data_IF_590825750099
#
_entry.id   IF_590825750099
#
_cell.length_a   1.000
_cell.length_b   1.000
_cell.length_c   1.000
_cell.angle_alpha   90.00
_cell.angle_beta   90.00
_cell.angle_gamma   90.00
#
_symmetry.space_group_name_H-M   'P 1'
#
loop_
_entity.id
_entity.type
_entity.pdbx_description
1 polymer ?
#
# COMPACT_ATOMS: atom_id res chain seq x y z
N UNK A 1 34.67 -4.39 10.40
CA UNK A 1 33.82 -4.45 9.05
C UNK A 1 34.79 -4.78 7.88
N UNK A 2 36.01 -4.31 8.04
CA UNK A 2 36.94 -4.02 6.68
C UNK A 2 37.32 -5.21 6.39
N UNK A 3 37.78 -5.97 7.73
CA UNK A 3 38.20 -7.56 6.97
C UNK A 3 37.23 -8.63 6.53
N UNK A 4 36.46 -8.70 6.64
CA UNK A 4 35.40 -9.00 6.99
C UNK A 4 34.60 -8.66 4.72
N UNK A 5 35.10 -8.17 4.49
CA UNK A 5 35.16 -7.33 3.48
C UNK A 5 36.32 -7.85 2.47
N UNK A 6 37.13 -7.74 3.15
CA UNK A 6 38.88 -7.86 2.28
C UNK A 6 38.59 -9.98 2.26
N UNK A 7 38.20 -10.58 3.52
CA UNK A 7 37.76 -12.22 3.14
C UNK A 7 36.64 -12.24 2.02
N UNK A 8 35.92 -11.57 1.70
CA UNK A 8 34.73 -11.77 1.47
C UNK A 8 35.58 -11.74 -0.78
N UNK A 9 36.30 -10.23 -0.61
CA UNK A 9 36.68 -10.03 -1.91
C UNK A 9 37.35 -11.01 -2.62
N UNK A 10 39.09 -11.42 -1.41
CA UNK A 10 39.71 -12.56 -1.53
C UNK A 10 39.28 -14.05 -2.17
N UNK A 11 38.16 -14.71 -1.14
CA UNK A 11 37.41 -15.30 -1.48
C UNK A 11 36.49 -15.61 -2.58
N UNK A 12 35.73 -14.57 -2.67
CA UNK A 12 35.18 -14.47 -4.22
C UNK A 12 36.02 -14.49 -5.46
N UNK A 13 37.25 -13.56 -5.07
CA UNK A 13 38.23 -13.80 -6.58
C UNK A 13 38.68 -14.78 -6.64
N UNK A 14 39.39 -15.78 -6.00
CA UNK A 14 39.75 -16.85 -5.91
C UNK A 14 38.45 -18.06 -6.50
N UNK A 15 37.30 -18.25 -5.88
CA UNK A 15 36.53 -18.84 -6.77
C UNK A 15 36.00 -18.78 -7.69
N UNK A 16 35.59 -17.23 -8.19
CA UNK A 16 35.21 -16.80 -9.62
C UNK A 16 36.80 -17.42 -10.51
N UNK A 17 37.90 -17.15 -9.83
CA UNK A 17 38.64 -17.55 -11.18
C UNK A 17 38.92 -18.86 -11.29
N UNK A 18 38.43 -20.01 -10.23
CA UNK A 18 38.86 -21.26 -10.34
C UNK A 18 37.56 -21.66 -11.09
N UNK A 19 36.49 -20.99 -11.02
CA UNK A 19 35.00 -21.88 -11.95
C UNK A 19 34.88 -21.05 -12.89
N UNK A 20 35.91 -19.88 -13.10
CA UNK A 20 35.73 -18.90 -14.69
C UNK A 20 35.56 -20.10 -16.22
N UNK A 21 36.44 -20.86 -16.10
CA UNK A 21 36.44 -21.33 -17.68
C UNK A 21 35.12 -22.86 -17.73
N UNK A 22 35.11 -22.77 -16.16
CA UNK A 22 33.19 -23.85 -16.64
C UNK A 22 32.40 -22.71 -16.93
N UNK A 23 32.20 -21.73 -16.31
CA UNK A 23 31.35 -20.43 -16.53
C UNK A 23 30.97 -20.09 -17.61
N UNK A 24 32.28 -20.23 -18.36
CA UNK A 24 32.22 -19.34 -19.31
C UNK A 24 31.92 -20.42 -20.56
N UNK A 25 32.68 -21.72 -19.95
CA UNK A 25 31.95 -22.64 -21.26
C UNK A 25 30.28 -23.15 -21.11
N UNK A 26 29.87 -23.19 -19.98
CA UNK A 26 28.90 -23.31 -19.90
C UNK A 26 27.80 -21.96 -20.29
N UNK A 27 28.00 -21.13 -20.32
CA UNK A 27 27.66 -19.51 -20.81
C UNK A 27 27.67 -19.78 -22.43
N UNK A 28 28.84 -20.04 -23.09
CA UNK A 28 28.94 -19.84 -24.54
C UNK A 28 28.13 -21.43 -24.53
N UNK A 29 27.87 -22.65 -24.06
CA UNK A 29 26.36 -24.00 -24.56
C UNK A 29 25.64 -23.28 -24.57
N UNK A 30 25.03 -22.41 -23.20
CA UNK A 30 23.44 -21.79 -23.13
C UNK A 30 23.28 -20.94 -24.13
N UNK A 31 24.23 -19.97 -24.81
CA UNK A 31 23.97 -19.31 -25.75
C UNK A 31 23.68 -19.72 -27.35
N UNK A 32 24.79 -20.84 -27.07
CA UNK A 32 24.18 -21.72 -28.48
C UNK A 32 23.27 -22.52 -28.85
N UNK A 33 22.69 -23.43 -27.50
CA UNK A 33 21.18 -23.79 -27.54
C UNK A 33 20.51 -22.59 -27.59
N UNK A 34 20.41 -21.50 -27.03
CA UNK A 34 19.09 -20.72 -27.32
C UNK A 34 19.18 -20.11 -28.49
N UNK A 35 20.39 -19.65 -28.68
CA UNK A 35 20.51 -19.17 -30.81
C UNK A 35 19.45 -20.61 -31.68
N UNK A 36 20.39 -21.94 -31.11
CA UNK A 36 19.35 -23.02 -31.94
C UNK A 36 18.14 -23.19 -32.09
N UNK A 37 17.82 -23.00 -30.33
CA UNK A 37 16.16 -22.81 -30.06
C UNK A 37 15.21 -21.71 -30.89
N UNK A 38 16.07 -20.41 -30.95
CA UNK A 38 15.73 -19.68 -31.45
C UNK A 38 15.34 -19.46 -33.06
N UNK A 39 16.40 -20.08 -33.53
CA UNK A 39 16.61 -20.23 -35.14
C UNK A 39 15.67 -21.78 -35.56
N UNK A 40 15.77 -22.32 -35.02
CA UNK A 40 14.81 -23.78 -35.03
C UNK A 40 13.05 -23.33 -35.18
N UNK A 41 12.78 -22.69 -33.70
CA UNK A 41 11.31 -21.94 -33.66
C UNK A 41 10.50 -21.01 -34.77
N UNK A 42 11.94 -19.89 -35.17
CA UNK A 42 11.86 -18.86 -35.85
C UNK A 42 11.37 -19.60 -37.38
N UNK A 43 12.57 -20.54 -37.79
CA UNK A 43 12.06 -21.40 -38.82
C UNK A 43 10.82 -22.40 -38.88
N UNK A 44 10.19 -22.97 -38.32
CA UNK A 44 9.22 -24.10 -38.31
C UNK A 44 8.06 -23.68 -37.99
N UNK A 45 8.17 -22.48 -37.03
CA UNK A 45 6.56 -22.67 -36.27
C UNK A 45 5.59 -21.10 -36.80
N UNK A 46 4.78 -21.15 -36.95
CA UNK A 46 4.16 -19.83 -37.64
C UNK A 46 3.45 -19.44 -36.22
N UNK A 47 4.25 -17.88 -35.51
CA UNK A 47 4.21 -17.79 -34.11
C UNK A 47 4.93 -18.25 -33.41
N UNK A 48 6.23 -18.74 -33.70
CA UNK A 48 7.07 -18.88 -32.74
C UNK A 48 7.83 -17.32 -31.67
N UNK A 49 7.22 -15.88 -31.99
CA UNK A 49 6.90 -15.45 -31.24
C UNK A 49 6.70 -15.18 -29.91
N UNK A 50 5.75 -16.23 -29.66
CA UNK A 50 5.27 -16.52 -28.49
C UNK A 50 6.01 -17.00 -27.34
N UNK A 51 7.24 -17.55 -27.73
CA UNK A 51 8.26 -18.88 -27.25
C UNK A 51 9.39 -17.76 -26.66
N UNK A 52 9.97 -16.60 -27.79
CA UNK A 52 10.50 -15.64 -27.12
C UNK A 52 9.72 -14.75 -26.27
N UNK A 53 9.01 -14.69 -26.30
CA UNK A 53 8.03 -13.85 -25.11
C UNK A 53 8.07 -14.66 -23.54
N UNK A 54 7.56 -16.04 -23.18
CA UNK A 54 8.23 -16.58 -22.55
C UNK A 54 9.24 -17.29 -21.87
N UNK A 55 10.74 -16.97 -23.12
CA UNK A 55 12.19 -16.82 -22.76
C UNK A 55 12.15 -15.72 -22.16
N UNK A 56 11.70 -14.23 -22.76
CA UNK A 56 12.36 -13.06 -21.88
C UNK A 56 11.47 -12.87 -20.62
N UNK A 57 10.00 -13.81 -20.40
CA UNK A 57 9.50 -13.25 -19.35
C UNK A 57 10.26 -14.24 -18.11
N UNK A 58 10.68 -15.72 -18.30
CA UNK A 58 11.38 -16.35 -17.38
C UNK A 58 12.60 -16.10 -17.12
N UNK A 59 13.40 -14.88 -18.14
CA UNK A 59 14.52 -14.21 -17.68
C UNK A 59 14.32 -13.23 -16.89
N UNK A 60 12.89 -12.23 -16.79
CA UNK A 60 12.66 -11.32 -16.56
C UNK A 60 12.24 -11.77 -14.78
N UNK A 61 11.57 -12.65 -14.57
CA UNK A 61 11.37 -13.46 -13.53
C UNK A 61 12.78 -14.05 -12.80
N UNK A 62 13.59 -15.03 -13.47
CA UNK A 62 15.10 -15.18 -12.77
C UNK A 62 16.02 -13.19 -12.68
N UNK A 63 15.81 -12.43 -13.39
CA UNK A 63 16.17 -11.17 -13.00
C UNK A 63 15.15 -10.46 -11.41
N UNK A 64 14.44 -10.93 -11.63
CA UNK A 64 13.35 -10.66 -10.27
C UNK A 64 13.76 -11.59 -8.84
N UNK A 65 14.33 -12.40 -8.82
CA UNK A 65 14.98 -13.39 -7.87
C UNK A 65 16.78 -12.90 -7.42
N UNK A 66 16.68 -12.94 -6.25
CA UNK A 66 17.96 -11.70 -5.59
C UNK A 66 19.50 -12.88 -5.87
N UNK A 67 19.33 -14.36 -5.80
CA UNK A 67 19.71 -15.62 -6.62
C UNK A 67 20.13 -15.42 -7.53
N UNK A 68 18.65 -15.49 -8.70
CA UNK A 68 19.17 -15.55 -9.87
C UNK A 68 20.10 -13.88 -10.76
N UNK A 69 20.33 -13.09 -10.00
CA UNK A 69 20.71 -11.79 -10.48
C UNK A 69 22.19 -12.06 -10.27
N UNK A 70 22.72 -12.65 -8.77
CA UNK A 70 24.26 -12.71 -8.85
C UNK A 70 24.60 -13.64 -9.76
N UNK A 71 23.86 -15.52 -10.05
CA UNK A 71 24.14 -16.08 -10.98
C UNK A 71 24.13 -15.31 -12.43
N UNK A 72 22.87 -14.72 -13.13
CA UNK A 72 23.47 -14.12 -13.35
C UNK A 72 24.83 -13.19 -14.74
N UNK A 73 24.76 -12.42 -13.35
CA UNK A 73 26.18 -11.54 -13.13
C UNK A 73 27.55 -12.41 -13.46
N UNK A 74 27.84 -13.56 -12.71
CA UNK A 74 28.45 -14.16 -12.62
C UNK A 74 28.87 -14.73 -14.05
N UNK A 75 27.54 -15.18 -14.97
CA UNK A 75 27.91 -16.36 -15.78
C UNK A 75 28.53 -14.65 -17.10
N UNK A 76 27.60 -13.32 -16.88
CA UNK A 76 28.21 -12.10 -18.29
C UNK A 76 29.52 -12.43 -17.62
N UNK A 77 30.05 -11.55 -16.71
CA UNK A 77 31.26 -11.50 -16.57
C UNK A 77 32.20 -12.65 -16.72
N UNK A 78 32.03 -13.85 -16.99
CA UNK A 78 32.75 -14.73 -17.17
C UNK A 78 32.81 -14.72 -18.61
N UNK A 79 32.34 -14.17 -19.66
CA UNK A 79 31.68 -14.01 -20.81
C UNK A 79 33.09 -13.33 -21.52
N UNK A 80 33.25 -11.92 -20.41
CA UNK A 80 34.08 -11.12 -20.64
C UNK A 80 35.61 -11.11 -20.70
N UNK A 81 35.99 -11.61 -19.73
CA UNK A 81 37.34 -12.55 -19.39
C UNK A 81 38.27 -12.77 -20.51
N UNK A 82 37.35 -14.23 -21.55
CA UNK A 82 38.34 -14.40 -22.57
C UNK A 82 38.50 -13.37 -23.23
N UNK A 83 37.51 -12.57 -23.96
CA UNK A 83 37.59 -11.36 -24.57
C UNK A 83 38.68 -10.44 -24.19
N UNK A 84 38.70 -10.26 -22.87
CA UNK A 84 39.85 -9.54 -21.97
C UNK A 84 41.45 -10.04 -22.56
N UNK A 85 41.67 -11.56 -21.63
CA UNK A 85 42.47 -11.98 -22.17
C UNK A 85 43.23 -12.01 -22.71
N UNK A 86 42.43 -11.93 -24.45
CA UNK A 86 42.97 -12.40 -25.99
C UNK A 86 43.23 -10.90 -26.47
N UNK A 87 42.88 -9.71 -25.69
CA UNK A 87 43.00 -8.12 -26.42
C UNK A 87 44.62 -7.66 -25.44
N UNK A 88 44.56 -8.09 -24.29
CA UNK A 88 45.39 -7.32 -23.66
C UNK A 88 46.44 -8.63 -23.05
N UNK A 89 46.43 -10.15 -23.25
CA UNK A 89 47.25 -11.36 -22.64
C UNK A 89 46.88 -12.03 -21.77
N UNK A 90 47.25 -13.45 -21.56
CA UNK A 90 46.63 -14.20 -20.63
C UNK A 90 46.91 -13.35 -19.28
N UNK A 91 47.75 -12.76 -18.83
CA UNK A 91 48.26 -12.38 -18.08
C UNK A 91 47.19 -11.50 -17.00
N UNK A 92 46.74 -10.15 -18.15
CA UNK A 92 45.39 -9.10 -18.12
C UNK A 92 44.15 -10.17 -17.70
N UNK A 93 44.01 -11.54 -18.38
CA UNK A 93 42.65 -12.23 -18.21
C UNK A 93 42.44 -12.90 -16.79
N UNK A 94 43.46 -13.20 -15.98
CA UNK A 94 43.95 -13.74 -14.72
C UNK A 94 43.94 -12.67 -14.00
N UNK A 95 44.06 -11.63 -13.67
CA UNK A 95 44.13 -10.19 -12.79
C UNK A 95 42.20 -9.99 -12.87
N UNK A 96 42.15 -9.69 -14.58
CA UNK A 96 41.00 -8.96 -14.37
C UNK A 96 39.59 -10.39 -13.88
N UNK A 97 39.90 -11.72 -13.78
CA UNK A 97 39.00 -12.80 -13.25
C UNK A 97 38.69 -12.71 -11.85
N UNK A 98 40.44 -11.94 -11.00
CA UNK A 98 40.26 -12.43 -10.07
C UNK A 98 39.45 -11.40 -9.57
N UNK A 99 39.86 -9.55 -9.62
CA UNK A 99 38.94 -8.46 -9.52
C UNK A 99 37.23 -8.86 -9.54
N UNK A 100 37.03 -9.64 -11.21
CA UNK A 100 35.43 -9.27 -11.31
C UNK A 100 35.03 -10.19 -10.10
N UNK A 101 36.03 -11.52 -10.01
CA UNK A 101 35.36 -12.59 -8.71
C UNK A 101 35.59 -11.70 -7.29
N UNK A 102 36.60 -10.63 -7.04
CA UNK A 102 36.40 -10.41 -6.08
C UNK A 102 34.88 -9.30 -5.55
N UNK A 103 34.82 -8.50 -6.58
CA UNK A 103 33.36 -7.76 -6.90
C UNK A 103 32.02 -8.57 -6.55
N UNK A 104 32.32 -9.36 -7.06
CA UNK A 104 31.28 -10.75 -7.13
C UNK A 104 31.00 -11.33 -5.90
N UNK A 105 32.11 -11.53 -5.19
CA UNK A 105 32.31 -12.07 -3.82
C UNK A 105 31.55 -10.62 -2.67
N UNK A 106 32.01 -9.21 -3.17
CA UNK A 106 31.27 -8.32 -2.03
C UNK A 106 30.16 -8.43 -2.39
N UNK A 107 29.59 -8.59 -3.60
CA UNK A 107 28.08 -8.18 -3.54
C UNK A 107 27.64 -9.30 -3.41
N UNK A 108 28.40 -10.76 -3.33
CA UNK A 108 27.01 -11.76 -2.64
C UNK A 108 27.42 -11.59 -0.81
N UNK A 109 28.53 -11.13 -0.16
CA UNK A 109 28.70 -10.76 1.50
C UNK A 109 27.79 -9.99 1.21
N UNK A 110 26.95 -8.86 0.48
CA UNK A 110 26.40 -7.80 0.80
C UNK A 110 24.88 -8.66 0.40
N UNK A 111 24.87 -9.49 0.04
CA UNK A 111 23.62 -10.46 -0.26
C UNK A 111 23.21 -11.23 0.59
N UNK A 112 24.03 -12.13 1.55
CA UNK A 112 24.33 -13.34 1.84
C UNK A 112 24.22 -12.64 4.13
N UNK A 113 24.94 -11.48 4.10
CA UNK A 113 24.47 -10.49 5.13
C UNK A 113 23.12 -10.54 5.13
N UNK A 114 22.37 -11.25 5.79
CA UNK A 114 20.68 -10.88 6.62
C UNK A 114 20.93 -9.54 6.53
N UNK A 115 19.50 -9.45 5.86
CA UNK A 115 19.29 -7.68 6.21
C UNK A 115 18.34 -8.13 8.27
N UNK A 116 19.56 -8.38 8.46
CA UNK A 116 20.33 -7.52 10.01
C UNK A 116 19.55 -5.72 9.97
N UNK A 117 19.05 -5.88 10.30
CA UNK A 117 19.01 -4.23 11.29
C UNK A 117 19.98 -3.51 11.23
N UNK A 118 19.68 -3.05 9.81
CA UNK A 118 20.18 -1.19 9.96
C UNK A 118 19.72 -0.53 10.03
N UNK A 119 18.77 -0.92 11.44
CA UNK A 119 18.76 0.29 12.10
C UNK A 119 20.04 1.32 11.88
N UNK A 120 20.37 2.61 11.52
CA UNK A 120 21.23 3.65 11.57
C UNK A 120 21.21 3.65 13.24
N UNK A 121 22.82 2.87 13.43
CA UNK A 121 23.70 3.62 14.73
C UNK A 121 24.22 4.58 13.81
N UNK A 122 23.34 5.85 13.89
CA UNK A 122 23.80 6.88 14.01
C UNK A 122 23.99 7.74 15.52
N UNK A 123 25.13 7.94 16.22
CA UNK A 123 25.25 8.05 17.43
C UNK A 123 23.95 9.09 17.85
N UNK A 124 23.72 8.54 18.94
CA UNK A 124 22.23 9.05 19.75
C UNK A 124 22.92 10.45 19.69
N UNK A 125 22.23 11.60 19.53
CA UNK A 125 21.83 12.76 19.70
C UNK A 125 21.44 13.01 21.42
N UNK A 126 22.18 12.54 22.46
CA UNK A 126 21.30 12.95 23.78
C UNK A 126 20.76 14.05 23.00
N UNK A 127 19.40 14.01 23.80
CA UNK A 127 18.43 15.27 24.02
C UNK A 127 18.08 16.13 22.64
N UNK A 128 16.33 15.96 22.40
CA UNK A 128 15.16 16.55 21.89
C UNK A 128 14.11 15.96 22.19
N UNK A 129 13.47 16.31 22.96
CA UNK A 129 11.99 15.35 23.30
C UNK A 129 11.12 14.73 22.11
N UNK A 130 11.02 13.62 21.43
CA UNK A 130 10.20 12.40 21.25
C UNK A 130 9.01 12.45 21.61
N UNK A 131 7.85 12.52 21.43
CA UNK A 131 6.76 12.35 21.72
C UNK A 131 6.15 10.91 21.38
N UNK A 132 5.44 10.37 22.69
CA UNK A 132 5.49 8.79 22.82
C UNK A 132 4.35 8.33 22.79
N UNK A 133 3.73 7.45 21.96
CA UNK A 133 1.91 7.18 22.09
C UNK A 133 2.21 5.93 22.68
N UNK A 134 2.04 6.11 24.11
CA UNK A 134 1.91 4.66 25.24
C UNK A 134 1.10 4.08 24.29
N UNK A 135 1.22 2.70 24.87
CA UNK A 135 0.47 1.58 24.15
C UNK A 135 0.01 0.65 25.53
N UNK A 136 0.92 1.29 26.85
CA UNK A 136 0.99 0.69 27.83
C UNK A 136 2.35 1.13 28.94
N UNK A 137 2.34 0.50 29.91
CA UNK A 137 3.84 0.64 31.01
C UNK A 137 4.04 -0.44 31.52
N UNK A 138 5.52 -0.70 31.81
CA UNK A 138 6.51 -2.09 31.92
C UNK A 138 7.78 -1.53 32.57
N UNK A 139 7.37 -0.71 34.17
CA UNK A 139 8.85 -0.78 35.10
C UNK A 139 9.59 0.19 34.87
N UNK A 140 10.72 0.61 35.46
CA UNK A 140 11.58 2.01 35.70
C UNK A 140 12.60 2.53 34.56
N UNK A 141 12.37 1.74 33.62
CA UNK A 141 13.07 2.08 32.33
C UNK A 141 12.22 1.94 30.93
N UNK A 142 11.29 1.56 30.74
CA UNK A 142 10.50 1.33 29.76
C UNK A 142 9.72 2.60 28.79
N UNK A 143 10.93 2.36 27.68
CA UNK A 143 9.58 3.72 26.88
C UNK A 143 9.55 2.77 25.63
N UNK A 144 8.66 1.75 26.25
CA UNK A 144 7.63 0.71 25.04
C UNK A 144 6.27 1.63 24.13
N UNK A 145 6.39 1.62 22.57
CA UNK A 145 5.57 2.36 22.23
C UNK A 145 5.63 2.71 20.89
N UNK A 146 4.91 3.25 20.20
CA UNK A 146 4.99 3.86 18.61
C UNK A 146 5.62 5.32 18.81
N UNK A 147 6.81 5.71 18.18
CA UNK A 147 7.30 7.07 18.22
C UNK A 147 6.25 7.73 17.06
N UNK A 148 6.74 9.25 17.03
CA UNK A 148 6.46 10.33 16.42
C UNK A 148 6.10 9.10 14.92
N UNK A 149 7.74 9.13 14.39
CA UNK A 149 8.30 8.73 13.41
C UNK A 149 7.70 7.65 12.51
N UNK A 150 7.27 6.27 13.86
CA UNK A 150 6.89 5.33 13.16
C UNK A 150 5.38 5.61 12.75
N UNK A 151 4.46 6.82 13.43
CA UNK A 151 3.13 7.13 13.01
C UNK A 151 2.84 7.49 11.53
N UNK A 152 4.02 8.83 11.61
CA UNK A 152 4.43 9.14 10.11
C UNK A 152 5.03 8.30 8.89
N UNK A 153 5.17 7.24 9.27
CA UNK A 153 5.41 6.15 8.86
C UNK A 153 4.71 5.49 7.91
N UNK A 154 3.12 5.60 8.73
CA UNK A 154 2.06 4.59 8.59
C UNK A 154 2.11 3.08 9.76
N UNK A 155 1.43 3.12 10.21
CA UNK A 155 1.01 1.87 11.17
C UNK A 155 0.11 1.32 10.48
N UNK A 156 -0.01 -0.23 10.20
CA UNK A 156 -0.94 -1.26 9.99
C UNK A 156 -0.97 -2.13 11.55
N UNK A 157 -2.38 -1.92 12.13
CA UNK A 157 -2.44 -2.17 12.85
C UNK A 157 -3.95 -3.74 13.04
N UNK A 158 -3.54 -5.04 13.13
CA UNK A 158 -4.37 -6.09 12.87
C UNK A 158 -4.74 -7.03 13.84
N UNK A 159 -5.60 -7.83 14.15
CA UNK A 159 -5.86 -8.65 15.03
C UNK A 159 -7.53 -8.49 15.92
N UNK A 160 -7.85 -9.30 16.28
CA UNK A 160 -8.99 -9.55 17.03
C UNK A 160 -9.27 -7.66 18.09
N UNK A 161 -8.01 -7.68 18.82
CA UNK A 161 -7.73 -6.05 19.54
C UNK A 161 -7.89 -4.89 18.86
N UNK A 162 -7.63 -5.28 17.69
CA UNK A 162 -7.05 -3.93 16.90
C UNK A 162 -7.70 -2.83 17.37
N UNK A 163 -8.98 -2.59 17.42
CA UNK A 163 -9.63 -1.47 17.21
C UNK A 163 -9.46 -0.88 18.77
N UNK A 164 -9.12 -1.74 19.79
CA UNK A 164 -8.75 -1.52 21.17
C UNK A 164 -7.04 -0.85 20.87
N UNK A 165 -6.00 -1.47 20.31
CA UNK A 165 -4.75 -0.69 20.35
C UNK A 165 -4.92 0.82 19.24
N UNK A 166 -5.59 1.23 18.14
CA UNK A 166 -6.03 2.05 17.42
C UNK A 166 -6.62 3.04 18.23
N UNK A 167 -7.63 2.74 19.11
CA UNK A 167 -8.06 3.65 20.05
C UNK A 167 -7.35 4.24 21.30
N UNK A 168 -6.10 3.30 21.57
CA UNK A 168 -5.15 4.30 22.42
C UNK A 168 -4.40 5.02 21.42
N UNK A 169 -3.88 4.77 20.39
CA UNK A 169 -3.08 5.59 19.22
C UNK A 169 -3.86 7.14 19.17
N UNK A 170 -5.36 6.78 18.52
CA UNK A 170 -6.00 7.77 18.55
C UNK A 170 -6.25 8.72 19.50
N UNK A 171 -5.49 7.90 21.39
CA UNK A 171 -5.87 9.41 22.28
C UNK A 171 -4.37 10.08 22.33
N UNK A 172 -3.32 9.49 21.93
CA UNK A 172 -1.94 9.64 22.20
C UNK A 172 -1.58 10.67 21.00
N UNK A 173 -2.90 10.49 19.79
CA UNK A 173 -2.74 11.71 19.09
C UNK A 173 -3.38 12.99 19.37
N UNK A 174 -4.45 12.96 19.47
CA UNK A 174 -5.45 13.86 19.75
C UNK A 174 -5.04 14.51 21.23
N UNK A 175 -4.51 13.78 22.52
CA UNK A 175 -3.67 14.51 23.73
C UNK A 175 -2.79 15.58 22.81
N UNK A 176 -2.31 15.77 21.88
CA UNK A 176 -1.51 16.44 21.17
C UNK A 176 -1.92 17.40 20.36
N UNK A 177 -3.11 17.56 20.10
CA UNK A 177 -3.68 18.01 19.34
C UNK A 177 -3.78 17.96 18.18
N UNK A 178 -3.11 16.18 17.49
CA UNK A 178 -3.45 16.56 16.06
C UNK A 178 -4.77 15.85 15.93
N UNK A 179 -5.43 16.53 14.53
CA UNK A 179 -6.95 16.22 14.48
C UNK A 179 -6.51 14.46 14.05
N UNK A 180 -7.66 13.95 13.98
CA UNK A 180 -7.87 12.32 13.40
C UNK A 180 -9.25 12.00 12.96
N UNK A 181 -9.20 11.78 11.08
CA UNK A 181 -10.38 11.41 10.77
C UNK A 181 -10.23 10.16 10.62
N UNK A 182 -11.37 9.51 11.19
CA UNK A 182 -11.64 8.07 11.24
C UNK A 182 -12.84 7.63 9.96
N UNK A 183 -12.41 6.41 9.43
CA UNK A 183 -13.13 6.43 8.39
C UNK A 183 -13.22 4.58 8.54
N UNK A 184 -14.16 4.19 9.51
CA UNK A 184 -14.49 3.12 10.37
C UNK A 184 -15.44 3.03 11.29
N UNK A 185 -15.15 2.25 12.67
CA UNK A 185 -16.35 2.23 13.68
C UNK A 185 -16.44 2.99 14.89
N UNK A 186 -17.47 3.02 15.87
CA UNK A 186 -17.16 4.31 16.88
C UNK A 186 -16.11 2.90 18.18
N UNK A 187 -15.79 2.17 17.69
CA UNK A 187 -15.04 1.11 19.14
C UNK A 187 -13.82 1.37 18.86
N UNK A 188 -12.91 2.40 17.84
CA UNK A 188 -11.86 3.01 17.54
C UNK A 188 -11.37 4.61 18.36
N UNK A 189 -12.61 4.93 18.55
CA UNK A 189 -12.94 6.61 19.07
C UNK A 189 -12.61 6.53 20.93
N UNK A 190 -11.49 7.15 21.53
CA UNK A 190 -11.31 6.78 22.79
C UNK A 190 -12.70 7.81 23.73
N UNK A 191 -13.34 7.53 24.51
CA UNK A 191 -14.67 8.21 25.41
C UNK A 191 -13.40 9.68 26.41
N UNK A 192 -12.21 9.77 26.10
CA UNK A 192 -11.68 11.05 26.73
C UNK A 192 -11.50 12.19 25.77
N UNK A 193 -12.13 11.93 24.63
CA UNK A 193 -11.73 12.93 23.47
C UNK A 193 -13.38 13.48 22.89
N UNK A 194 -13.66 14.77 23.18
CA UNK A 194 -14.80 15.27 21.93
C UNK A 194 -14.25 14.76 20.37
N UNK A 195 -15.35 14.01 20.19
CA UNK A 195 -15.95 13.28 18.74
C UNK A 195 -17.14 14.11 18.30
N UNK A 196 -16.91 14.34 16.99
CA UNK A 196 -18.35 14.23 16.08
C UNK A 196 -18.32 12.86 14.93
N UNK A 197 -19.40 12.78 15.20
CA UNK A 197 -19.88 11.07 14.63
C UNK A 197 -20.63 11.39 13.40
N UNK A 198 -20.50 10.82 12.38
CA UNK A 198 -21.85 10.57 11.13
C UNK A 198 -21.71 9.04 11.11
N UNK A 199 -23.36 8.63 10.72
CA UNK A 199 -23.67 7.78 10.14
C UNK A 199 -24.17 7.88 8.92
N UNK A 200 -23.08 7.63 7.82
CA UNK A 200 -23.89 7.81 6.42
C UNK A 200 -24.00 6.73 5.58
N UNK A 201 -25.48 7.06 5.50
CA UNK A 201 -26.27 5.99 4.40
C UNK A 201 -26.23 6.89 2.66
N UNK A 202 -25.63 8.40 2.60
CA UNK A 202 -26.11 8.85 1.16
C UNK A 202 -25.05 10.56 1.48
N UNK A 203 -24.27 10.58 0.51
CA UNK A 203 -23.50 11.34 0.00
C UNK A 203 -24.02 12.73 -0.63
N UNK A 204 -24.16 13.53 -0.51
CA UNK A 204 -24.60 14.93 -1.62
C UNK A 204 -22.97 15.00 -2.50
N UNK A 205 -22.78 14.60 -3.03
CA UNK A 205 -21.88 14.10 -3.84
C UNK A 205 -22.24 15.71 -4.98
N UNK A 206 -23.36 15.94 -5.86
CA UNK A 206 -23.86 16.90 -6.03
C UNK A 206 -23.46 18.46 -5.72
N UNK A 207 -23.84 18.68 -4.08
CA UNK A 207 -23.33 19.92 -3.67
C UNK A 207 -21.58 19.84 -3.24
N UNK A 208 -21.04 18.86 -3.28
CA UNK A 208 -19.73 19.09 -3.31
C UNK A 208 -18.87 18.90 -4.82
N UNK A 209 -19.92 18.56 -5.67
CA UNK A 209 -19.16 18.85 -6.97
C UNK A 209 -19.38 20.72 -7.35
N UNK A 210 -20.40 21.02 -7.31
CA UNK A 210 -20.46 22.14 -7.41
C UNK A 210 -19.73 23.02 -6.63
N UNK A 211 -19.09 22.54 -5.48
CA UNK A 211 -18.01 23.45 -4.66
C UNK A 211 -16.93 23.60 -4.81
N UNK A 212 -16.49 22.64 -5.79
CA UNK A 212 -14.85 22.82 -5.82
C UNK A 212 -14.60 21.21 -7.27
N UNK A 213 -14.01 21.88 -8.43
CA UNK A 213 -12.96 20.98 -9.80
C UNK A 213 -13.23 19.77 -8.64
N UNK A 214 -12.39 19.52 -7.74
CA UNK A 214 -11.51 18.43 -7.05
C UNK A 214 -12.53 17.26 -6.84
N UNK A 215 -13.70 17.67 -5.94
CA UNK A 215 -14.81 16.91 -6.19
C UNK A 215 -15.25 15.79 -7.44
N UNK A 216 -14.62 16.29 -8.75
CA UNK A 216 -14.80 15.76 -9.91
C UNK A 216 -13.85 14.05 -9.60
N UNK A 217 -12.88 14.44 -9.62
CA UNK A 217 -11.85 13.61 -9.40
C UNK A 217 -12.31 12.15 -8.38
N UNK A 218 -12.61 13.05 -6.86
CA UNK A 218 -12.95 12.52 -5.95
C UNK A 218 -14.16 11.57 -6.29
N UNK A 219 -15.17 12.02 -6.94
CA UNK A 219 -15.95 11.23 -7.25
C UNK A 219 -15.89 9.90 -8.35
N UNK A 220 -15.28 10.12 -9.17
CA UNK A 220 -15.02 9.31 -10.37
C UNK A 220 -14.07 8.44 -9.70
N UNK A 221 -13.25 8.52 -9.53
CA UNK A 221 -12.08 7.56 -8.76
C UNK A 221 -12.99 6.68 -7.87
N UNK A 222 -13.87 7.08 -7.29
CA UNK A 222 -14.24 6.37 -6.06
C UNK A 222 -15.09 5.48 -6.76
N UNK A 223 -16.05 5.98 -7.89
CA UNK A 223 -17.16 4.90 -8.11
C UNK A 223 -16.46 3.80 -9.24
N UNK A 224 -15.48 4.53 -9.84
CA UNK A 224 -14.39 3.65 -10.60
C UNK A 224 -13.99 2.25 -9.91
N UNK A 225 -13.44 2.66 -9.03
CA UNK A 225 -12.77 1.65 -7.64
C UNK A 225 -14.43 0.63 -7.37
N UNK A 226 -15.33 1.73 -7.00
CA UNK A 226 -16.07 0.43 -6.40
C UNK A 226 -17.39 -0.25 -7.11
N UNK A 227 -17.30 -0.02 -8.90
CA UNK A 227 -18.17 -0.79 -9.85
C UNK A 227 -17.28 -1.21 -10.57
N UNK A 228 -15.56 -0.94 -10.02
CA UNK A 228 -14.92 -1.87 -10.72
C UNK A 228 -14.91 -1.43 -12.73
N UNK A 229 -14.66 -0.48 -12.81
CA UNK A 229 -14.55 0.21 -13.88
C UNK A 229 -12.89 0.32 -14.85
N UNK A 230 -13.29 0.40 -16.01
CA UNK A 230 -12.40 0.44 -16.68
C UNK A 230 -11.28 1.82 -16.81
N UNK A 231 -9.99 1.85 -17.02
CA UNK A 231 -8.99 3.38 -17.24
C UNK A 231 -9.76 4.02 -18.51
N UNK A 232 -10.39 3.13 -19.41
CA UNK A 232 -10.84 4.15 -20.13
C UNK A 232 -12.29 4.94 -20.09
N UNK A 233 -13.48 4.43 -19.02
CA UNK A 233 -14.72 4.86 -18.86
C UNK A 233 -14.10 5.64 -17.68
N UNK A 234 -12.70 5.89 -16.94
CA UNK A 234 -12.82 7.04 -15.98
C UNK A 234 -12.55 8.33 -17.22
N UNK A 235 -11.17 8.41 -17.71
CA UNK A 235 -11.54 9.61 -18.56
C UNK A 235 -12.51 10.53 -19.29
N UNK A 236 -13.89 9.39 -19.48
CA UNK A 236 -14.96 9.77 -20.15
C UNK A 236 -15.96 10.25 -19.11
N UNK A 237 -15.96 9.58 -17.98
CA UNK A 237 -16.50 9.68 -16.56
C UNK A 237 -16.06 11.10 -15.98
N UNK A 238 -15.11 11.12 -16.05
CA UNK A 238 -13.94 12.89 -15.56
C UNK A 238 -14.56 13.93 -16.71
N UNK A 239 -14.70 13.82 -17.61
CA UNK A 239 -15.27 14.68 -18.86
C UNK A 239 -16.98 14.78 -18.37
N UNK A 240 -17.68 13.83 -18.46
CA UNK A 240 -19.03 13.31 -18.49
C UNK A 240 -19.38 14.28 -16.63
N UNK A 241 -18.64 14.03 -15.69
CA UNK A 241 -18.75 15.18 -14.36
C UNK A 241 -18.43 16.25 -14.51
N UNK A 242 -17.35 16.54 -14.82
CA UNK A 242 -16.90 18.04 -15.12
C UNK A 242 -18.21 19.05 -16.14
N UNK A 243 -18.90 18.38 -16.92
CA UNK A 243 -19.76 18.76 -17.48
C UNK A 243 -21.41 18.87 -16.52
N UNK A 244 -21.19 17.99 -16.31
CA UNK A 244 -22.39 18.19 -15.09
C UNK A 244 -22.21 18.81 -13.80
N UNK A 245 -21.41 19.13 -12.96
CA UNK A 245 -21.07 20.32 -12.82
C UNK A 245 -20.74 21.52 -13.38
N UNK A 246 -20.89 21.70 -14.55
CA UNK A 246 -20.70 23.05 -15.09
C UNK A 246 -22.14 23.45 -15.38
N UNK A 247 -23.30 22.50 -16.26
CA UNK A 247 -24.34 22.62 -16.16
C UNK A 247 -25.32 23.14 -15.10
N UNK A 248 -25.17 22.23 -13.69
CA UNK A 248 -25.28 22.62 -12.71
C UNK A 248 -25.10 24.26 -11.88
N UNK A 249 -23.92 24.76 -12.23
CA UNK A 249 -23.20 26.30 -11.75
C UNK A 249 -23.91 27.00 -12.76
N UNK A 250 -24.38 26.28 -13.99
CA UNK A 250 -25.06 27.61 -14.50
C UNK A 250 -26.88 27.13 -14.81
N UNK A 251 -27.24 26.47 -13.66
CA UNK A 251 -28.45 26.70 -13.29
C UNK A 251 -29.28 25.67 -14.39
N UNK A 252 -28.62 25.08 -15.57
CA UNK A 252 -29.42 24.13 -16.38
C UNK A 252 -29.47 22.57 -15.54
N UNK A 253 -29.02 22.51 -14.88
CA UNK A 253 -29.52 21.21 -13.69
C UNK A 253 -29.75 20.80 -12.66
N UNK A 254 -30.57 20.40 -12.26
CA UNK A 254 -31.16 20.60 -10.58
C UNK A 254 -30.07 19.29 -9.87
N UNK A 255 -29.80 19.48 -8.63
CA UNK A 255 -29.11 18.51 -8.12
C UNK A 255 -29.31 16.97 -7.97
N UNK A 256 -30.49 17.24 -8.11
CA UNK A 256 -31.57 15.71 -8.15
C UNK A 256 -31.36 14.95 -9.86
N UNK A 257 -30.84 16.23 -10.69
CA UNK A 257 -30.52 15.49 -11.91
C UNK A 257 -29.38 15.04 -12.19
N UNK A 258 -28.29 14.77 -10.92
CA UNK A 258 -26.59 14.51 -11.26
C UNK A 258 -26.51 13.00 -12.12
N UNK A 259 -27.08 11.74 -11.08
CA UNK A 259 -26.81 10.79 -12.03
C UNK A 259 -27.38 10.66 -13.75
N UNK A 260 -28.25 11.16 -13.88
CA UNK A 260 -28.88 11.17 -15.68
C UNK A 260 -28.43 12.19 -15.98
N UNK A 261 -27.43 13.65 -15.43
CA UNK A 261 -26.80 14.12 -16.91
C UNK A 261 -25.42 13.55 -16.63
N UNK A 262 -24.84 12.60 -15.77
CA UNK A 262 -23.65 12.12 -15.94
C UNK A 262 -23.89 10.84 -17.23
N UNK A 263 -25.32 9.96 -16.71
CA UNK A 263 -25.11 8.83 -18.10
C UNK A 263 -25.25 9.62 -19.53
N UNK A 264 -26.03 10.94 -19.34
CA UNK A 264 -26.46 10.99 -20.62
C UNK A 264 -25.48 12.12 -21.39
N UNK A 265 -24.11 12.54 -20.76
CA UNK A 265 -23.33 13.49 -20.58
C UNK A 265 -21.83 12.04 -21.28
N UNK A 266 -22.23 11.09 -21.18
CA UNK A 266 -21.19 9.99 -21.61
C UNK A 266 -20.95 9.76 -22.92
N UNK A 267 -20.11 10.20 -23.59
CA UNK A 267 -19.65 10.19 -24.96
C UNK A 267 -20.09 8.29 -25.59
N UNK A 268 -19.41 7.50 -25.08
CA UNK A 268 -19.52 6.48 -25.63
C UNK A 268 -20.62 5.21 -25.53
N UNK A 269 -21.13 5.17 -26.51
CA UNK A 269 -23.14 4.56 -26.58
C UNK A 269 -22.62 3.43 -26.46
N UNK A 270 -21.49 2.36 -26.47
CA UNK A 270 -21.14 1.34 -26.49
C UNK A 270 -20.91 0.77 -24.56
N UNK A 271 -20.56 1.51 -23.86
CA UNK A 271 -20.45 1.81 -22.49
C UNK A 271 -21.49 2.34 -22.02
N UNK A 272 -22.35 3.03 -22.36
CA UNK A 272 -23.39 4.16 -21.62
C UNK A 272 -24.35 3.12 -20.66
N UNK A 273 -24.69 2.26 -21.06
CA UNK A 273 -25.52 0.81 -20.09
C UNK A 273 -24.51 0.26 -19.27
N UNK A 274 -23.79 0.35 -18.85
CA UNK A 274 -22.61 -0.39 -17.85
C UNK A 274 -22.28 0.92 -16.94
N UNK A 275 -21.88 2.25 -17.30
CA UNK A 275 -21.76 3.23 -16.78
C UNK A 275 -23.47 3.73 -16.38
N UNK A 276 -24.35 3.53 -16.83
CA UNK A 276 -25.31 3.78 -15.99
C UNK A 276 -26.00 2.35 -14.86
N UNK A 277 -25.63 1.81 -15.18
CA UNK A 277 -25.74 0.99 -14.11
C UNK A 277 -24.93 1.02 -13.33
N UNK A 278 -23.43 1.01 -13.09
CA UNK A 278 -22.75 1.45 -12.18
C UNK A 278 -23.21 2.44 -11.00
N UNK A 279 -23.66 3.55 -11.44
CA UNK A 279 -24.21 4.95 -10.52
C UNK A 279 -25.14 4.92 -10.91
N UNK A 280 -26.53 3.77 -10.82
CA UNK A 280 -27.38 3.45 -10.18
C UNK A 280 -27.07 2.38 -9.27
N UNK A 281 -25.94 1.78 -9.18
CA UNK A 281 -26.03 0.61 -8.65
C UNK A 281 -25.37 1.33 -6.79
N UNK A 282 -25.03 2.43 -6.73
CA UNK A 282 -24.04 3.08 -5.90
C UNK A 282 -25.23 3.94 -5.08
N UNK A 283 -26.09 3.39 -4.19
CA UNK A 283 -27.74 4.06 -3.44
C UNK A 283 -26.98 5.29 -2.42
N UNK A 284 -25.62 5.11 -2.31
CA UNK A 284 -25.64 6.38 -1.51
C UNK A 284 -25.43 7.84 -2.01
N UNK A 285 -25.70 7.76 -2.89
CA UNK A 285 -25.32 9.36 -4.11
C UNK A 285 -26.90 9.74 -3.87
N UNK A 286 -27.24 10.88 -3.08
CA UNK A 286 -28.31 11.71 -2.82
C UNK A 286 -27.93 12.95 -2.69
N UNK A 287 -28.79 13.90 -3.50
CA UNK A 287 -28.87 15.20 -3.25
C UNK A 287 -29.22 16.02 -1.64
N UNK A 288 -29.81 15.24 -0.70
CA UNK A 288 -30.11 15.35 0.27
C UNK A 288 -29.01 14.52 1.37
N UNK A 289 -28.27 14.25 0.72
CA UNK A 289 -26.90 13.17 1.82
C UNK A 289 -25.81 14.14 1.78
N UNK A 290 -25.23 13.51 3.20
CA UNK A 290 -24.04 14.78 3.65
C UNK A 290 -23.14 14.81 2.87
N UNK A 291 -22.78 16.28 2.69
CA UNK A 291 -21.89 16.92 2.18
C UNK A 291 -20.76 16.35 2.48
N UNK A 292 -19.00 16.06 2.01
CA UNK A 292 -17.82 15.92 2.61
C UNK A 292 -17.48 17.54 2.92
N UNK A 293 -17.55 18.28 2.05
CA UNK A 293 -16.96 19.75 2.47
C UNK A 293 -17.36 20.19 4.05
N UNK A 294 -18.64 20.30 4.32
CA UNK A 294 -19.28 20.65 5.81
C UNK A 294 -18.94 19.45 6.68
N UNK A 295 -18.64 18.10 6.20
CA UNK A 295 -18.16 17.17 7.79
C UNK A 295 -16.66 17.36 7.33
N UNK A 296 -15.37 17.98 6.06
CA UNK A 296 -14.15 17.90 6.49
C UNK A 296 -13.77 19.64 7.45
N UNK A 297 -14.34 20.40 6.68
CA UNK A 297 -14.49 21.67 6.52
C UNK A 297 -14.73 22.31 8.41
N UNK A 298 -15.40 21.30 9.29
CA UNK A 298 -15.78 21.34 10.65
C UNK A 298 -14.47 21.83 11.52
N UNK A 299 -14.66 22.50 12.80
CA UNK A 299 -14.09 22.43 14.11
C UNK A 299 -13.94 21.29 14.37
N UNK A 300 -13.09 20.52 14.72
CA UNK A 300 -13.25 18.83 14.91
C UNK A 300 -12.15 18.29 15.80
N UNK A 301 -11.63 17.91 17.07
CA UNK A 301 -10.49 17.11 17.24
C UNK A 301 -10.62 15.86 16.77
N UNK A 302 -11.70 14.72 16.68
CA UNK A 302 -11.82 13.38 16.19
C UNK A 302 -13.18 13.45 15.58
N UNK A 303 -13.41 13.07 14.05
CA UNK A 303 -14.08 12.83 13.26
C UNK A 303 -14.35 11.59 13.21
N UNK A 304 -15.35 10.95 13.25
CA UNK A 304 -15.78 9.54 12.75
C UNK A 304 -16.54 9.60 11.37
N UNK A 305 -16.66 8.77 10.51
CA UNK A 305 -17.42 8.57 9.34
C UNK A 305 -17.74 7.49 9.18
N UNK A 306 -18.90 6.82 9.83
CA UNK A 306 -19.21 5.15 9.86
C UNK A 306 -20.62 4.87 8.62
N UNK A 307 -19.87 3.91 8.14
CA UNK A 307 -20.92 3.37 6.57
C UNK A 307 -21.46 2.00 6.99
N UNK A 308 -22.00 1.72 8.30
CA UNK A 308 -22.43 0.86 8.71
C UNK A 308 -23.65 -0.14 8.43
N UNK A 309 -24.79 0.61 7.55
CA UNK A 309 -25.82 -0.15 6.81
C UNK A 309 -25.60 -0.28 5.36
N UNK A 310 -24.67 -0.40 4.86
CA UNK A 310 -24.33 -0.33 3.46
C UNK A 310 -23.66 -1.75 2.91
N UNK A 311 -24.09 -1.64 1.39
CA UNK A 311 -23.69 -2.62 0.46
C UNK A 311 -22.13 -2.55 0.64
N UNK A 312 -21.21 -3.72 0.30
CA UNK A 312 -20.02 -3.72 0.27
C UNK A 312 -19.61 -2.49 -0.78
N UNK A 313 -20.37 -2.60 -1.52
CA UNK A 313 -19.84 -1.71 -3.02
C UNK A 313 -20.28 -0.47 -2.32
N UNK A 314 -21.28 0.28 -1.95
CA UNK A 314 -21.97 1.62 -1.28
C UNK A 314 -20.78 1.86 -0.02
N UNK A 315 -20.25 0.71 0.53
CA UNK A 315 -18.81 1.17 1.89
C UNK A 315 -17.89 1.54 0.74
N UNK A 316 -17.16 0.38 0.19
CA UNK A 316 -16.02 0.91 -1.06
C UNK A 316 -16.18 2.56 -1.53
N UNK A 317 -17.38 2.48 -1.98
CA UNK A 317 -17.51 4.22 -2.63
C UNK A 317 -17.31 5.33 -1.75
N UNK A 318 -18.00 4.93 -0.67
CA UNK A 318 -17.96 6.40 0.42
C UNK A 318 -16.95 6.47 1.11
N UNK A 319 -16.34 5.50 1.59
CA UNK A 319 -14.47 5.53 1.95
C UNK A 319 -13.65 6.08 1.13
N UNK A 320 -13.81 5.29 -0.15
CA UNK A 320 -12.77 5.81 -1.08
C UNK A 320 -13.30 7.73 -1.25
N UNK A 321 -14.20 8.04 -1.71
CA UNK A 321 -14.84 9.37 -1.65
C UNK A 321 -14.54 10.04 -0.71
N UNK A 322 -14.52 9.86 0.68
CA UNK A 322 -14.16 10.55 1.79
C UNK A 322 -12.79 10.05 2.05
N UNK A 323 -12.39 9.74 1.33
CA UNK A 323 -10.42 9.80 1.41
C UNK A 323 -9.86 10.65 0.79
N UNK A 324 -10.52 10.18 -0.59
CA UNK A 324 -10.19 11.15 -2.05
C UNK A 324 -10.61 12.95 -1.95
N UNK A 325 -11.66 13.01 -1.09
CA UNK A 325 -12.16 14.40 -0.51
C UNK A 325 -11.12 15.21 0.51
N UNK A 326 -11.30 13.88 1.25
CA UNK A 326 -10.56 14.60 2.61
C UNK A 326 -8.84 14.87 2.40
N UNK A 327 -8.55 14.02 1.09
CA UNK A 327 -6.44 14.16 0.58
C UNK A 327 -5.87 15.20 1.38
N UNK A 328 -6.20 16.86 1.20
CA UNK A 328 -5.75 17.63 1.49
C UNK A 328 -5.96 18.16 3.06
N UNK A 329 -6.84 17.54 3.57
CA UNK A 329 -7.05 17.88 5.23
C UNK A 329 -5.77 17.50 6.21
N UNK A 330 -4.78 18.52 7.16
CA UNK A 330 -4.54 18.21 8.00
C UNK A 330 -4.82 17.18 8.95
N UNK A 331 -4.70 16.50 9.16
CA UNK A 331 -4.96 15.15 10.34
C UNK A 331 -4.21 14.22 9.94
N UNK A 332 -4.22 13.16 11.08
CA UNK A 332 -4.16 11.70 10.88
C UNK A 332 -5.39 10.90 10.32
N UNK A 333 -5.06 9.88 9.50
CA UNK A 333 -6.50 9.30 8.71
C UNK A 333 -6.50 7.43 9.47
N UNK A 334 -7.17 7.16 9.86
CA UNK A 334 -7.45 5.95 10.58
C UNK A 334 -8.49 5.00 9.60
N UNK A 335 -8.08 4.07 8.47
CA UNK A 335 -8.85 3.41 7.52
C UNK A 335 -9.07 1.87 8.26
N UNK A 336 -10.47 1.55 8.46
CA UNK A 336 -10.90 0.42 9.01
C UNK A 336 -10.99 -0.39 7.46
N UNK A 337 -10.75 -1.66 7.43
CA UNK A 337 -10.59 -2.92 6.47
C UNK A 337 -10.13 -2.22 4.85
N UNK A 338 -8.73 -1.67 5.28
CA UNK A 338 -7.94 -1.14 4.00
C UNK A 338 -8.30 -1.70 2.54
N UNK A 339 -8.44 -3.48 2.91
CA UNK A 339 -8.32 -4.14 1.84
C UNK A 339 -9.63 -4.27 0.91
N UNK A 340 -10.99 -3.36 1.48
CA UNK A 340 -11.98 -2.73 0.97
C UNK A 340 -11.43 -1.81 -0.37
N UNK A 341 -10.54 -0.60 -0.35
CA UNK A 341 -10.25 -0.04 -0.71
C UNK A 341 -9.15 -0.27 -2.01
N UNK A 342 -7.79 -1.41 -1.23
CA UNK A 342 -6.46 -1.68 -1.50
C UNK A 342 -6.84 -3.66 -1.74
N UNK A 343 -7.46 -4.14 -2.72
CA UNK A 343 -7.23 -5.54 -3.14
C UNK A 343 -5.95 -5.53 -3.32
N UNK A 344 -5.53 -6.98 -3.79
CA UNK A 344 -3.79 -7.22 -4.25
C UNK A 344 -4.67 -7.01 -6.10
N UNK A 345 -3.50 -5.96 -6.60
CA UNK A 345 -3.69 -5.27 -7.58
C UNK A 345 -3.60 -6.59 -8.59
N UNK A 346 -3.43 -8.08 -8.08
CA UNK A 346 -2.86 -8.94 -9.03
C UNK A 346 -4.40 -9.95 -9.41
N UNK A 347 -5.07 -9.41 -8.46
CA UNK A 347 -7.26 -9.83 -9.22
C UNK A 347 -7.47 -8.71 -9.56
N UNK A 348 -6.88 -7.56 -9.90
CA UNK A 348 -7.57 -6.42 -10.74
C UNK A 348 -6.80 -6.75 -12.35
N UNK A 349 -7.78 -6.86 -13.56
CA UNK A 349 -7.57 -6.24 -15.14
C UNK A 349 -6.62 -5.11 -14.74
N UNK A 350 -5.30 -5.46 -16.06
CA UNK A 350 -4.56 -4.03 -15.91
C UNK A 350 -5.38 -2.79 -16.62
N UNK A 351 -6.02 -3.24 -17.20
CA UNK A 351 -7.17 -1.38 -17.49
C UNK A 351 -8.21 -1.27 -16.20
N UNK A 352 -8.10 -1.95 -15.34
CA UNK A 352 -8.96 -1.06 -14.27
C UNK A 352 -8.16 -0.95 -13.19
N UNK A 353 -6.75 -0.58 -12.54
CA UNK A 353 -6.12 -0.52 -11.99
C UNK A 353 -5.61 1.07 -12.04
N UNK A 354 -6.01 2.21 -12.37
CA UNK A 354 -5.78 3.59 -12.39
C UNK A 354 -6.64 3.90 -10.82
N UNK A 355 -8.19 3.49 -10.90
CA UNK A 355 -8.38 4.15 -9.75
C UNK A 355 -8.05 3.72 -8.73
N UNK A 356 -7.76 2.49 -8.25
CA UNK A 356 -6.58 1.63 -7.23
C UNK A 356 -5.46 2.58 -7.17
N UNK A 357 -4.75 2.87 -7.67
CA UNK A 357 -3.23 3.68 -7.69
C UNK A 357 -3.85 4.67 -7.31
N UNK A 358 -4.93 6.19 -8.01
CA UNK A 358 -5.21 6.68 -7.38
C UNK A 358 -5.13 6.83 -5.71
N UNK A 359 -6.09 6.03 -5.12
CA UNK A 359 -6.39 6.11 -4.13
C UNK A 359 -4.85 5.04 -3.55
N UNK A 360 -4.28 4.07 -3.79
CA UNK A 360 -3.26 4.12 -2.84
C UNK A 360 -2.14 5.21 -3.10
N UNK A 361 -1.55 6.43 -3.77
CA UNK A 361 -1.41 7.24 -3.75
C UNK A 361 -1.35 8.04 -3.04
N UNK A 362 -3.17 8.21 -2.72
CA UNK A 362 -3.68 9.11 -1.84
C UNK A 362 -2.94 8.67 -0.33
N UNK A 363 -3.77 6.94 -0.20
CA UNK A 363 -3.18 6.83 1.04
C UNK A 363 -1.57 7.03 1.64
N UNK A 364 -0.79 7.13 0.79
CA UNK A 364 0.90 6.88 0.81
C UNK A 364 1.50 8.54 0.88
N UNK A 365 0.33 9.31 0.07
CA UNK A 365 0.61 11.06 1.02
C UNK A 365 -0.26 10.95 2.14
N UNK A 366 -0.58 10.30 2.42
CA UNK A 366 -1.77 10.47 4.15
C UNK A 366 -0.35 10.12 5.20
N UNK A 367 0.79 8.91 4.94
CA UNK A 367 1.72 8.58 5.58
C UNK A 367 2.47 10.17 6.67
N UNK A 368 2.99 10.84 5.72
CA UNK A 368 3.59 11.99 6.52
C UNK A 368 2.75 12.97 7.49
N UNK A 369 1.44 12.57 7.44
CA UNK A 369 0.35 13.39 8.24
C UNK A 369 0.24 12.43 9.80
N UNK A 370 -0.13 11.16 9.32
CA UNK A 370 -0.22 10.03 10.38
C UNK A 370 -1.25 8.99 9.52
N UNK A 371 -0.82 7.99 9.07
CA UNK A 371 -1.88 6.77 8.04
C UNK A 371 -2.19 5.87 9.77
N UNK A 372 -3.04 5.54 9.43
CA UNK A 372 -3.10 4.38 10.43
C UNK A 372 -4.45 3.53 9.63
N UNK A 373 -4.13 2.45 9.60
CA UNK A 373 -4.52 1.27 8.71
C UNK A 373 -4.76 -0.19 9.98
N UNK A 374 -6.33 -0.29 9.84
CA UNK A 374 -6.67 -1.23 10.89
C UNK A 374 -7.86 -2.11 9.88
N UNK A 375 -7.56 -3.41 10.35
CA UNK A 375 -8.04 -4.74 10.39
C UNK A 375 -8.41 -5.61 11.75
N UNK A 376 -9.28 -5.80 11.60
CA UNK A 376 -9.87 -7.31 12.80
C UNK A 376 -9.39 -8.61 12.41
N UNK A 377 -9.00 -9.11 10.91
CA UNK A 377 -8.25 -9.92 10.41
C UNK A 377 -6.80 -9.94 10.20
N UNK A 378 -6.24 -11.05 9.64
CA UNK A 378 -5.06 -10.84 8.76
C UNK A 378 -5.34 -10.14 7.49
N UNK A 379 -4.65 -9.22 7.04
CA UNK A 379 -4.13 -8.47 5.42
C UNK A 379 -3.76 -9.49 4.85
N UNK A 380 -3.81 -9.44 3.78
CA UNK A 380 -3.17 -10.49 2.49
C UNK A 380 -2.65 -9.81 1.51
N UNK A 381 -3.19 -8.45 1.23
CA UNK A 381 -2.38 -7.32 0.12
C UNK A 381 -1.28 -7.08 0.95
N UNK A 382 -0.39 -7.58 0.01
CA UNK A 382 1.37 -6.82 0.51
C UNK A 382 1.44 -5.41 0.01
N UNK A 383 0.48 -5.02 -0.33
CA UNK A 383 0.17 -3.63 -0.62
C UNK A 383 -0.10 -2.92 0.41
N UNK A 384 -0.73 -2.81 1.22
CA UNK A 384 -0.59 -2.58 2.23
C UNK A 384 0.17 -2.96 3.73
N UNK A 385 0.73 -3.97 3.57
CA UNK A 385 1.87 -3.94 4.28
C UNK A 385 3.21 -2.87 3.74
N UNK A 386 2.99 -2.66 2.68
CA UNK A 386 4.18 -1.15 1.88
C UNK A 386 3.82 0.04 2.25
N UNK A 387 2.93 0.05 2.89
CA UNK A 387 1.97 1.64 3.28
C UNK A 387 2.61 2.10 4.16
N UNK A 388 2.74 0.82 5.51
CA UNK A 388 3.11 0.98 6.82
C UNK A 388 4.45 0.78 6.67
N UNK A 389 5.27 1.38 7.98
CA UNK A 389 6.59 1.04 9.14
C UNK A 389 6.28 0.60 9.87
N UNK A 390 5.54 0.71 10.61
CA UNK A 390 4.96 0.30 11.38
C UNK A 390 3.75 -0.42 11.87
N UNK A 391 4.40 -1.56 12.54
CA UNK A 391 2.85 -2.51 12.47
C UNK A 391 2.66 -2.88 14.40
N UNK A 392 1.29 -2.99 14.44
CA UNK A 392 0.68 -3.54 15.91
C UNK A 392 -0.40 -4.51 16.09
N UNK A 393 0.46 -5.86 16.14
CA UNK A 393 -0.80 -7.01 15.85
C UNK A 393 -0.71 -7.60 17.00
N UNK A 394 -2.35 -7.51 17.32
CA UNK A 394 -3.19 -7.61 17.91
C UNK A 394 -3.45 -9.84 18.53
N UNK A 395 -3.74 -9.94 18.84
CA UNK A 395 -4.01 -11.86 18.84
C UNK A 395 -4.80 -11.72 17.92
N UNK A 396 -4.99 -12.87 16.51
CA UNK A 396 -5.61 -13.00 15.44
C UNK A 396 -6.60 -13.92 15.81
N UNK A 397 -7.62 -14.52 15.47
CA UNK A 397 -8.81 -15.46 15.35
C UNK A 397 -7.74 -16.10 13.96
N UNK A 398 -8.67 -17.57 14.48
CA UNK A 398 -8.69 -18.61 13.50
C UNK A 398 -7.42 -18.85 12.70
N UNK A 399 -7.53 -19.62 11.52
CA UNK A 399 -6.52 -19.96 10.72
C UNK A 399 -6.04 -18.75 10.15
N UNK A 400 -4.76 -18.39 10.11
CA UNK A 400 -4.26 -17.07 9.27
C UNK A 400 -3.53 -18.22 8.25
N UNK A 401 -4.14 -17.01 6.57
CA UNK A 401 -3.68 -17.59 5.66
C UNK A 401 -2.13 -17.56 5.30
N UNK A 402 -1.77 -18.39 4.67
CA UNK A 402 0.14 -18.60 4.77
C UNK A 402 0.50 -17.28 4.16
N UNK A 403 1.07 -16.14 5.23
CA UNK A 403 1.10 -14.65 4.53
C UNK A 403 2.49 -15.10 4.27
N UNK A 404 3.13 -14.02 3.08
CA UNK A 404 4.53 -14.47 2.29
C UNK A 404 4.76 -13.03 3.19
N UNK A 405 6.63 -12.95 2.93
CA UNK A 405 7.41 -11.89 3.24
C UNK A 405 6.90 -11.43 4.45
N UNK A 406 6.96 -10.43 4.75
CA UNK A 406 7.29 -9.63 6.08
C UNK A 406 5.74 -9.84 6.63
N UNK A 407 4.92 -10.19 6.44
CA UNK A 407 3.74 -10.76 6.62
C UNK A 407 4.01 -12.35 7.72
N UNK A 408 4.54 -13.08 7.16
CA UNK A 408 4.94 -14.12 7.81
C UNK A 408 5.74 -14.40 9.33
N UNK A 409 6.56 -13.21 9.21
CA UNK A 409 7.63 -13.14 10.60
C UNK A 409 6.26 -12.48 11.86
N UNK A 410 5.59 -11.22 11.35
CA UNK A 410 5.01 -11.14 12.50
C UNK A 410 4.04 -12.14 12.72
N UNK A 411 3.31 -12.53 11.85
CA UNK A 411 1.92 -13.39 12.18
C UNK A 411 2.72 -14.52 12.99
N UNK A 412 3.77 -15.11 13.00
CA UNK A 412 4.22 -15.89 13.51
C UNK A 412 4.70 -15.62 15.01
N UNK A 413 5.42 -14.75 15.26
CA UNK A 413 5.50 -13.58 16.34
C UNK A 413 4.09 -13.54 17.28
N UNK A 414 3.21 -12.98 16.34
CA UNK A 414 1.61 -13.09 17.39
C UNK A 414 1.07 -14.46 17.95
N UNK A 415 1.48 -15.49 17.61
CA UNK A 415 0.83 -16.62 17.78
C UNK A 415 0.84 -16.66 19.30
N UNK A 416 2.20 -16.15 19.99
CA UNK A 416 2.75 -16.28 21.58
C UNK A 416 1.84 -15.31 21.95
N UNK A 417 1.42 -14.13 21.59
CA UNK A 417 0.42 -13.16 22.47
C UNK A 417 -0.55 -13.46 23.24
N UNK A 418 -0.80 -13.19 24.86
CA UNK A 418 -1.86 -13.45 25.28
C UNK A 418 -2.49 -12.54 24.84
N UNK A 419 -4.29 -12.60 25.51
CA UNK A 419 -5.07 -11.69 25.50
C UNK A 419 -5.21 -10.54 26.14
N UNK A 420 -5.10 -9.30 25.73
CA UNK A 420 -4.66 -7.87 26.43
C UNK A 420 -3.27 -7.82 26.03
N UNK A 421 -2.14 -8.24 25.21
CA UNK A 421 -1.23 -8.16 24.58
C UNK A 421 -1.06 -7.39 22.96
N UNK A 422 0.44 -6.47 22.73
CA UNK A 422 0.57 -6.81 21.14
C UNK A 422 1.60 -6.53 21.04
N UNK A 423 2.05 -6.96 19.68
CA UNK A 423 3.65 -6.96 18.93
C UNK A 423 3.56 -5.67 18.58
N UNK A 424 4.26 -4.54 18.85
CA UNK A 424 5.07 -3.84 18.36
C UNK A 424 6.14 -3.99 17.39
N UNK A 425 6.17 -3.73 16.29
CA UNK A 425 7.24 -3.54 15.12
C UNK A 425 7.46 -2.53 14.46
N UNK A 426 8.56 -1.52 14.92
CA UNK A 426 8.62 -0.62 14.32
C UNK A 426 10.28 0.09 13.96
N UNK A 427 10.40 1.12 13.59
CA UNK A 427 11.72 1.57 13.70
C UNK A 427 12.78 1.58 14.23
N UNK A 428 12.27 0.67 15.86
CA UNK A 428 13.09 0.58 16.98
C UNK A 428 13.59 -1.01 17.11
N UNK A 429 12.87 -1.88 16.38
CA UNK A 429 12.97 -3.31 16.47
C UNK A 429 11.42 -3.62 16.85
N UNK A 430 11.83 -4.64 17.90
CA UNK A 430 10.61 -5.85 17.96
C UNK A 430 10.20 -5.82 19.22
N UNK A 431 8.92 -5.41 20.23
CA UNK A 431 8.87 -5.14 21.31
C UNK A 431 7.42 -5.90 21.64
N UNK A 432 6.99 -6.73 23.20
CA UNK A 432 5.26 -7.10 23.32
C UNK A 432 5.35 -5.98 24.71
N UNK A 433 3.94 -5.66 24.20
CA UNK A 433 3.39 -4.32 25.08
C UNK A 433 2.01 -4.88 25.86
N UNK A 434 1.66 -4.48 27.07
CA UNK A 434 -0.08 -4.49 27.47
C UNK A 434 -0.79 -3.53 26.70
N UNK A 435 -1.67 -3.66 26.40
CA UNK A 435 -3.14 -3.36 25.91
C UNK A 435 -3.76 -2.74 26.88
N UNK A 436 -3.47 -1.40 27.04
CA UNK A 436 -3.95 -0.48 28.03
C UNK A 436 -4.59 0.81 26.96
N UNK A 437 -5.84 1.03 26.85
CA UNK A 437 -6.54 1.97 25.92
C UNK A 437 -8.23 2.20 27.06
N UNK A 438 -8.60 3.78 26.64
CA UNK A 438 -9.60 4.11 27.18
C UNK A 438 -11.28 3.23 26.95
N UNK A 439 -11.99 3.88 27.71
CA UNK A 439 -12.96 3.26 26.72
C UNK A 439 -13.72 3.48 25.43
N UNK A 440 -14.55 2.98 24.65
CA UNK A 440 -14.86 3.79 23.64
C UNK A 440 -16.38 4.54 24.30
N UNK A 441 -15.88 5.61 23.11
CA UNK A 441 -16.68 6.98 23.61
C UNK A 441 -18.21 6.10 23.01
N UNK A 442 -19.11 7.03 23.52
CA UNK A 442 -20.79 6.69 23.68
C UNK A 442 -21.18 8.04 22.47
N UNK A 443 -21.08 8.02 21.29
CA UNK A 443 -20.93 8.86 20.52
C UNK A 443 -22.68 9.06 19.92
N UNK A 444 -22.91 10.26 19.90
CA UNK A 444 -23.99 10.70 19.11
C UNK A 444 -24.18 10.60 17.72
N UNK A 445 -24.70 9.93 16.78
CA UNK A 445 -24.29 9.93 15.51
C UNK A 445 -25.45 10.97 14.80
N UNK A 446 -24.64 11.97 14.04
CA UNK A 446 -25.54 12.69 13.06
C UNK A 446 -25.91 12.38 12.42
N UNK A 447 -26.93 12.20 11.70
CA UNK A 447 -27.78 11.59 10.81
C UNK A 447 -28.34 12.37 9.61
N UNK A 448 -27.95 12.35 8.32
CA UNK A 448 -28.60 13.52 7.51
C UNK A 448 -29.99 13.23 7.49
N UNK A 449 -31.23 14.04 6.98
CA UNK A 449 -32.25 13.47 6.97
C UNK A 449 -32.56 12.27 5.71
N UNK A 450 -32.86 11.09 5.56
CA UNK A 450 -32.80 10.26 5.07
C UNK A 450 -34.00 10.63 3.80
N UNK A 451 -33.68 10.17 2.86
CA UNK A 451 -35.08 10.49 1.97
C UNK A 451 -36.16 9.76 2.42
N UNK A 452 -37.03 10.36 2.95
CA UNK A 452 -38.39 9.89 3.30
C UNK A 452 -38.90 8.16 2.99
N UNK A 453 -39.05 7.14 3.37
CA UNK A 453 -39.34 5.86 3.04
C UNK A 453 -40.71 6.33 2.36
N UNK A 454 -40.21 6.35 0.82
CA UNK A 454 -41.35 6.22 -0.33
C UNK A 454 -41.32 5.18 -1.18
#
# INVERSE_FOLDING_TARGET
MAMRKAIAFFVGGMVFAALQPFLATLSVSLIVMLAIIIAVLAFTIPGGWLLGYMGARTLAGLLAWRTGRLILLSTLLALVVPVLGSSIGYGAGTVASFVLGGILGLLALSHLSLPGRREAEEGIPRRRGGVYVRLGSSGPFSREGLTEEDVRGGVLVTGIEAPKAVRAIVDGLASRGKRVLILGTESMVPETVEAKAYDVCSLDVAGDLMSSQEYVEAFVYSLALAARLRNDDLLLLLRSAAQARQRMLEGRSSKHDLLRVLSEGFQDPRRQSVVAAALSSVRSISSSGISTKDVVAGGWKVLLIKASACSQRDAAFMRAYALLAARRLDAALVLEDPELLLVDISLLPYDSRESWEGVFNVLKGWRGKGLILVSRGPVLSDWVYRLCRAYVVTRLGGHVPRPEGRARGLMEASRELKQGEALIAGGRGTSIAKLMAPEPARLTFIRPAGPADS
#
